data_IF_166578830547
#
_entry.id   IF_166578830547
#
_cell.length_a   1.000
_cell.length_b   1.000
_cell.length_c   1.000
_cell.angle_alpha   90.00
_cell.angle_beta   90.00
_cell.angle_gamma   90.00
#
_symmetry.space_group_name_H-M   'P 1'
#
loop_
_entity.id
_entity.type
_entity.pdbx_description
1 polymer ?
#
# COMPACT_ATOMS: atom_id res chain seq x y z
N UNK A 1 -7.77 7.32 -1.00
CA UNK A 1 -8.61 6.62 -1.76
C UNK A 1 -10.88 7.42 -1.60
N UNK A 2 -10.43 8.73 -1.30
CA UNK A 2 -11.56 9.56 -0.86
C UNK A 2 -12.99 9.55 -2.53
N UNK A 3 -11.55 10.23 -3.41
CA UNK A 3 -12.32 10.11 -4.75
C UNK A 3 -12.89 8.93 -5.77
N UNK A 4 -12.68 7.70 -4.89
CA UNK A 4 -13.07 6.57 -5.95
C UNK A 4 -14.55 5.89 -5.43
N UNK A 5 -14.65 6.03 -3.95
CA UNK A 5 -15.43 5.76 -2.96
C UNK A 5 -16.81 5.58 -3.29
N UNK A 6 -17.45 6.92 -3.94
CA UNK A 6 -18.77 7.11 -4.56
C UNK A 6 -18.41 6.63 -5.91
N UNK A 7 -17.77 6.70 -6.68
CA UNK A 7 -18.25 5.99 -7.73
C UNK A 7 -18.52 4.75 -7.60
N UNK A 8 -17.76 3.99 -6.72
CA UNK A 8 -17.94 2.49 -6.50
C UNK A 8 -19.21 2.69 -5.57
N UNK A 9 -19.50 2.88 -4.79
CA UNK A 9 -20.89 2.78 -4.62
C UNK A 9 -21.80 2.94 -5.32
N UNK A 10 -21.77 4.33 -6.52
CA UNK A 10 -23.02 4.46 -7.24
C UNK A 10 -22.81 3.49 -8.58
N UNK A 11 -22.09 2.57 -8.81
CA UNK A 11 -21.74 1.42 -9.93
C UNK A 11 -22.18 0.24 -9.01
N UNK A 12 -22.05 -0.02 -7.79
CA UNK A 12 -22.83 -0.73 -7.04
C UNK A 12 -24.31 -0.63 -6.90
N UNK A 13 -24.58 0.26 -6.52
CA UNK A 13 -26.12 0.40 -6.83
C UNK A 13 -26.73 0.51 -7.37
N UNK A 14 -26.09 0.34 -9.17
CA UNK A 14 -26.74 0.25 -10.66
C UNK A 14 -26.27 -0.95 -10.79
N UNK A 15 -25.93 -2.06 -10.10
CA UNK A 15 -25.39 -3.49 -10.49
C UNK A 15 -24.65 -3.55 -11.45
N UNK A 16 -24.10 -2.55 -11.81
CA UNK A 16 -22.45 -2.67 -12.50
C UNK A 16 -21.68 -3.07 -12.04
N UNK A 17 -21.14 -4.15 -11.51
CA UNK A 17 -20.41 -5.23 -10.92
C UNK A 17 -18.82 -4.97 -11.89
N UNK A 18 -19.18 -5.13 -13.06
CA UNK A 18 -17.16 -5.39 -13.71
C UNK A 18 -17.21 -3.21 -13.92
N UNK A 19 -17.46 -2.81 -13.67
CA UNK A 19 -17.58 -1.22 -13.32
C UNK A 19 -16.74 -1.18 -11.87
N UNK A 20 -17.34 -1.97 -10.61
CA UNK A 20 -16.64 -1.86 -9.63
C UNK A 20 -15.74 -2.50 -9.33
N UNK A 21 -15.53 -3.95 -9.87
CA UNK A 21 -14.22 -4.19 -9.93
C UNK A 21 -13.40 -3.31 -10.90
N UNK A 22 -13.55 -3.08 -11.92
CA UNK A 22 -12.60 -2.32 -12.52
C UNK A 22 -11.90 -1.17 -11.57
N UNK A 23 -12.95 -0.36 -11.29
CA UNK A 23 -12.74 0.88 -9.97
C UNK A 23 -11.94 0.46 -8.89
N UNK A 24 -12.35 -0.74 -8.10
CA UNK A 24 -11.74 -0.85 -6.94
C UNK A 24 -10.07 -1.73 -7.54
N UNK A 25 -9.45 -2.09 -8.78
CA UNK A 25 -8.51 -2.45 -9.31
C UNK A 25 -7.49 -1.66 -9.21
N UNK A 26 -7.69 -0.87 -10.08
CA UNK A 26 -7.58 0.40 -10.13
C UNK A 26 -7.57 1.20 -8.55
N UNK A 27 -8.14 1.80 -8.15
CA UNK A 27 -8.01 2.81 -6.72
C UNK A 27 -7.01 2.09 -6.23
N UNK A 28 -6.88 0.81 -6.10
CA UNK A 28 -6.17 -0.34 -5.04
C UNK A 28 -4.54 -0.08 -5.89
N UNK A 29 -4.19 -0.28 -6.95
CA UNK A 29 -2.79 -0.07 -7.56
C UNK A 29 -2.35 1.00 -7.26
N UNK A 30 -3.21 2.02 -7.77
CA UNK A 30 -2.63 3.65 -7.53
C UNK A 30 -2.56 4.27 -6.30
N UNK A 31 -3.53 3.67 -5.24
CA UNK A 31 -3.20 3.96 -3.43
C UNK A 31 -1.97 3.22 -3.57
N UNK A 32 -1.81 2.06 -3.57
CA UNK A 32 -0.24 1.52 -3.19
C UNK A 32 0.74 1.70 -3.72
N UNK A 33 0.45 2.23 -5.38
CA UNK A 33 2.07 2.86 -5.72
C UNK A 33 2.47 4.17 -4.92
N UNK A 34 1.41 4.96 -4.80
CA UNK A 34 1.54 6.14 -3.87
C UNK A 34 2.13 6.09 -2.09
N UNK A 35 1.60 5.01 -1.76
CA UNK A 35 2.12 4.61 -0.38
C UNK A 35 3.53 3.68 -0.65
N UNK A 36 3.64 2.98 -1.41
CA UNK A 36 4.94 2.61 -1.61
C UNK A 36 6.08 3.48 -1.96
N UNK A 37 5.87 4.64 -3.01
CA UNK A 37 7.03 5.56 -3.35
C UNK A 37 7.34 6.16 -2.03
N UNK A 38 6.47 6.45 -1.71
CA UNK A 38 7.10 7.13 0.33
C UNK A 38 7.57 6.55 1.27
N UNK A 39 6.79 4.87 1.18
CA UNK A 39 7.34 4.46 2.55
C UNK A 39 8.65 3.21 1.80
N UNK A 40 8.85 3.00 1.01
CA UNK A 40 10.10 2.01 0.53
C UNK A 40 11.45 3.04 0.73
N UNK A 41 11.99 4.70 0.46
CA UNK A 41 12.62 5.30 1.25
C UNK A 41 12.69 4.68 2.82
N UNK A 42 11.78 5.09 2.98
CA UNK A 42 11.59 5.67 4.58
C UNK A 42 12.30 3.67 5.39
N UNK A 43 11.38 3.01 4.76
CA UNK A 43 11.33 1.31 5.13
C UNK A 43 13.45 1.25 4.89
N UNK A 44 13.99 1.57 4.04
CA UNK A 44 14.97 1.35 4.22
C UNK A 44 16.28 2.05 4.88
N UNK A 45 15.67 3.73 5.23
CA UNK A 45 16.80 4.22 5.98
C UNK A 45 15.99 4.47 7.01
N UNK A 46 15.23 3.56 7.65
CA UNK A 46 14.48 3.65 9.22
C UNK A 46 15.95 4.09 10.37
N UNK A 47 16.48 3.50 10.26
CA UNK A 47 17.65 3.66 11.07
C UNK A 47 18.26 4.86 11.09
N UNK A 48 18.89 5.74 10.02
CA UNK A 48 18.84 7.10 9.29
C UNK A 48 18.12 8.27 10.37
N UNK A 49 16.71 8.02 9.73
CA UNK A 49 15.78 9.19 10.13
C UNK A 49 15.44 8.32 11.78
N UNK A 50 15.45 7.29 12.14
CA UNK A 50 15.20 7.55 13.74
C UNK A 50 16.55 8.33 14.64
N UNK A 51 17.83 7.78 14.42
CA UNK A 51 18.89 8.38 14.64
C UNK A 51 18.92 9.87 14.42
N UNK A 52 18.25 10.47 13.50
CA UNK A 52 18.32 11.70 13.76
C UNK A 52 17.16 12.01 14.20
N UNK A 53 16.18 11.75 14.53
CA UNK A 53 14.49 12.13 15.05
C UNK A 53 15.04 11.93 16.71
N UNK A 54 15.40 10.57 17.16
CA UNK A 54 15.28 10.30 18.59
C UNK A 54 16.57 10.23 19.36
N UNK A 55 18.53 10.96 18.31
CA UNK A 55 19.35 10.35 18.90
C UNK A 55 19.55 9.04 19.39
N UNK A 56 19.02 8.39 20.58
CA UNK A 56 18.73 6.96 20.64
C UNK A 56 18.08 6.68 20.17
N UNK A 57 18.42 5.30 19.48
CA UNK A 57 17.28 4.83 18.89
C UNK A 57 16.98 3.58 20.02
N UNK A 58 15.64 3.05 20.34
CA UNK A 58 15.44 1.86 21.43
C UNK A 58 15.42 0.62 20.48
N UNK A 59 15.98 -0.47 20.87
CA UNK A 59 16.35 -1.53 20.61
C UNK A 59 15.09 -2.21 19.75
N UNK A 60 14.05 -1.86 19.61
CA UNK A 60 12.68 -2.60 18.76
C UNK A 60 11.81 -1.37 18.01
N UNK A 61 12.33 -0.15 18.05
CA UNK A 61 11.89 1.18 17.00
C UNK A 61 11.86 0.64 15.88
N UNK A 62 12.93 0.49 15.28
CA UNK A 62 13.10 0.01 13.87
C UNK A 62 12.48 -0.58 13.65
N UNK A 63 12.75 -2.02 14.12
CA UNK A 63 11.77 -2.94 13.85
C UNK A 63 9.96 -2.64 13.29
N UNK A 64 9.49 -2.08 14.45
CA UNK A 64 8.16 -1.95 14.73
C UNK A 64 7.88 -0.73 13.70
N UNK A 65 8.81 0.16 13.21
CA UNK A 65 8.65 1.50 12.44
C UNK A 65 8.64 0.68 10.96
N UNK A 66 9.47 -0.29 10.58
CA UNK A 66 9.18 -1.02 9.56
C UNK A 66 7.99 -2.08 9.26
N UNK A 67 7.65 -2.79 10.17
CA UNK A 67 6.28 -3.11 10.27
C UNK A 67 4.99 -2.65 9.44
N UNK A 68 5.18 -1.55 10.68
CA UNK A 68 4.35 -0.19 10.33
C UNK A 68 3.34 0.12 9.05
N UNK A 69 5.32 0.15 8.29
CA UNK A 69 5.15 0.65 7.28
C UNK A 69 4.39 -0.53 5.73
N UNK A 70 4.87 -1.69 6.41
CA UNK A 70 4.56 -2.71 5.57
C UNK A 70 3.22 -2.98 5.75
N UNK A 71 2.83 -2.93 6.82
CA UNK A 71 1.39 -3.08 7.66
C UNK A 71 0.49 -2.00 6.96
N UNK A 72 0.59 -0.72 6.56
CA UNK A 72 0.20 0.29 6.05
C UNK A 72 -0.22 0.20 4.54
N UNK A 73 1.15 -0.54 3.68
CA UNK A 73 1.15 -1.38 2.12
C UNK A 73 0.07 -1.84 2.47
N UNK A 74 0.07 -2.90 2.74
CA UNK A 74 -1.13 -3.71 2.72
C UNK A 74 -2.36 -3.66 3.29
N UNK A 75 -2.39 -2.83 4.18
CA UNK A 75 -3.82 -2.01 4.31
C UNK A 75 -4.78 -1.29 3.20
N UNK A 76 -3.67 -0.49 2.49
CA UNK A 76 -4.23 0.13 1.59
C UNK A 76 -4.54 -0.74 0.04
N UNK A 77 -4.15 -1.69 -0.20
CA UNK A 77 -4.54 -2.51 -1.30
C UNK A 77 -5.78 -3.37 -1.00
N UNK A 78 -6.00 -3.20 0.47
CA UNK A 78 -7.14 -4.00 1.32
C UNK A 78 -8.59 -2.78 1.17
N UNK A 79 -7.95 -1.71 1.21
CA UNK A 79 -9.09 -0.63 1.48
C UNK A 79 -10.08 -0.73 0.47
N UNK A 80 -10.21 -0.94 -0.87
CA UNK A 80 -11.27 -0.96 -1.82
C UNK A 80 -12.16 -2.07 -1.45
N UNK A 81 -11.53 -3.43 -0.62
CA UNK A 81 -12.63 -4.24 -0.62
C UNK A 81 -13.72 -3.65 0.42
N UNK A 82 -12.90 -3.12 1.58
CA UNK A 82 -13.85 -2.28 2.30
C UNK A 82 -15.04 -1.64 2.05
N UNK A 83 -14.15 -0.39 0.90
CA UNK A 83 -15.48 0.45 0.22
C UNK A 83 -16.25 -0.67 -0.71
N UNK A 84 -16.19 -1.72 -0.98
CA UNK A 84 -17.22 -2.60 -1.41
C UNK A 84 -18.48 -3.06 -0.41
N UNK A 85 -17.68 -3.57 0.60
CA UNK A 85 -18.28 -3.95 1.60
C UNK A 85 -19.34 -3.15 1.82
N UNK A 86 -18.98 -1.84 2.34
CA UNK A 86 -19.73 -0.64 2.81
C UNK A 86 -20.93 -0.20 1.93
N UNK A 87 -20.91 -0.42 0.73
CA UNK A 87 -21.28 -0.13 -0.56
C UNK A 87 -22.75 -1.13 -0.41
N UNK A 88 -22.17 -2.62 -0.59
CA UNK A 88 -23.34 -3.34 -0.01
C UNK A 88 -24.24 -3.93 1.02
N UNK A 89 -23.82 -2.67 1.91
CA UNK A 89 -24.94 -3.10 3.05
C UNK A 89 -24.40 -4.34 4.34
N UNK A 90 -23.64 -5.29 3.99
CA UNK A 90 -23.17 -5.92 4.86
C UNK A 90 -21.98 -5.48 5.70
N UNK A 91 -22.00 -4.78 6.62
CA UNK A 91 -21.10 -3.84 7.75
C UNK A 91 -21.08 -4.67 8.60
N UNK A 92 -22.18 -4.93 9.18
CA UNK A 92 -22.39 -5.68 10.32
C UNK A 92 -21.39 -6.99 10.73
N UNK A 93 -21.47 -8.04 9.68
CA UNK A 93 -21.39 -9.27 9.31
C UNK A 93 -19.25 -8.75 9.60
N UNK A 94 -19.04 -8.10 8.51
CA UNK A 94 -17.62 -7.65 8.43
C UNK A 94 -17.13 -7.02 9.76
N UNK A 95 -17.95 -5.74 10.38
CA UNK A 95 -16.97 -5.09 11.47
C UNK A 95 -17.21 -5.87 12.76
N UNK A 96 -18.07 -7.00 12.67
CA UNK A 96 -17.39 -8.27 14.16
C UNK A 96 -16.42 -8.83 13.63
N UNK A 97 -16.64 -9.66 12.52
CA UNK A 97 -15.13 -10.59 12.15
C UNK A 97 -14.17 -9.68 12.53
N UNK A 98 -13.71 -8.74 12.09
CA UNK A 98 -12.26 -7.88 12.32
C UNK A 98 -12.51 -7.49 13.28
N UNK A 99 -13.30 -7.31 13.84
CA UNK A 99 -13.02 -6.51 15.61
C UNK A 99 -12.67 -7.36 16.61
N UNK A 100 -12.79 -8.24 16.07
CA UNK A 100 -12.81 -10.20 16.83
C UNK A 100 -11.28 -10.17 16.92
N UNK A 101 -10.88 -10.35 15.15
CA UNK A 101 -9.75 -10.56 15.18
C UNK A 101 -8.73 -10.02 15.80
N UNK A 102 -8.91 -8.78 15.70
CA UNK A 102 -8.09 -7.21 16.22
C UNK A 102 -7.99 -7.46 17.62
N UNK A 103 -8.95 -7.59 18.24
CA UNK A 103 -9.26 -8.29 19.66
C UNK A 103 -8.31 -9.03 20.03
N UNK A 104 -8.44 -10.25 19.71
CA UNK A 104 -7.84 -11.55 19.77
C UNK A 104 -6.42 -11.41 19.73
N UNK A 105 -5.89 -10.45 19.02
CA UNK A 105 -4.19 -9.76 19.00
C UNK A 105 -3.62 -9.44 20.26
N UNK A 106 -4.38 -8.85 21.42
CA UNK A 106 -4.04 -8.79 22.55
C UNK A 106 -3.88 -9.75 23.64
N UNK A 107 -5.10 -10.61 23.67
CA UNK A 107 -5.17 -11.30 24.43
C UNK A 107 -4.03 -12.95 24.19
N UNK A 108 -3.38 -12.98 22.94
CA UNK A 108 -2.98 -13.88 22.41
C UNK A 108 -1.13 -13.48 22.39
N UNK A 109 -1.29 -11.95 22.22
CA UNK A 109 -0.08 -11.50 22.52
C UNK A 109 0.72 -11.54 24.28
N UNK A 110 -0.24 -11.25 25.36
CA UNK A 110 -0.38 -11.22 26.60
C UNK A 110 -0.14 -12.57 26.87
N UNK A 111 -1.21 -14.35 26.53
CA UNK A 111 -0.95 -15.66 26.87
C UNK A 111 0.64 -15.53 26.53
N UNK A 112 1.43 -15.21 25.21
CA UNK A 112 2.73 -15.60 25.03
C UNK A 112 3.89 -15.11 25.87
N UNK A 113 3.41 -13.68 26.11
CA UNK A 113 4.44 -12.94 26.91
C UNK A 113 4.68 -13.66 28.48
N UNK A 114 3.46 -13.73 28.85
CA UNK A 114 3.17 -14.44 30.29
C UNK A 114 4.08 -16.29 29.77
N UNK A 115 4.18 -17.13 28.93
CA UNK A 115 4.47 -18.44 28.62
C UNK A 115 6.00 -17.67 28.66
N UNK A 116 6.86 -16.52 29.25
CA UNK A 116 8.45 -16.74 29.28
C UNK A 116 9.17 -15.89 27.59
N UNK A 117 7.88 -16.33 26.28
CA UNK A 117 8.41 -15.83 25.24
C UNK A 117 8.85 -14.10 25.36
N UNK A 118 9.77 -14.04 24.21
CA UNK A 118 10.64 -12.75 23.72
C UNK A 118 9.30 -12.05 23.18
N UNK A 119 9.78 -10.33 23.50
CA UNK A 119 8.59 -9.26 23.09
C UNK A 119 8.64 -9.58 21.77
N UNK A 120 9.49 -10.18 20.52
CA UNK A 120 9.26 -10.72 19.35
C UNK A 120 8.19 -10.99 18.99
N UNK A 121 7.52 -12.07 19.83
CA UNK A 121 6.44 -13.56 20.00
C UNK A 121 5.38 -12.27 19.59
N UNK A 122 5.28 -10.83 20.08
CA UNK A 122 4.05 -10.37 19.98
C UNK A 122 3.91 -9.40 18.15
N UNK A 123 4.97 -9.38 17.59
CA UNK A 123 5.03 -9.45 16.21
C UNK A 123 4.74 -10.53 15.54
N UNK A 124 5.09 -11.39 15.42
CA UNK A 124 4.27 -12.96 14.77
C UNK A 124 2.73 -13.14 14.62
N UNK A 125 2.40 -12.84 16.48
CA UNK A 125 0.86 -12.64 16.49
C UNK A 125 0.68 -11.35 15.73
N UNK A 126 1.22 -10.53 15.67
CA UNK A 126 0.40 -9.18 14.90
C UNK A 126 0.35 -9.83 13.44
N UNK A 127 1.13 -10.16 12.78
CA UNK A 127 1.41 -10.44 11.32
C UNK A 127 0.52 -11.77 11.17
N UNK A 128 -0.06 -12.45 11.91
CA UNK A 128 -0.93 -13.62 11.91
C UNK A 128 -2.61 -12.98 12.00
N UNK A 129 -2.89 -11.78 12.74
CA UNK A 129 -3.90 -11.33 12.94
C UNK A 129 -4.22 -10.37 11.86
N UNK A 130 -3.33 -9.90 11.16
CA UNK A 130 -3.21 -9.18 10.01
C UNK A 130 -3.74 -10.05 8.42
N UNK A 131 -2.72 -11.06 8.75
CA UNK A 131 -3.13 -12.47 7.36
C UNK A 131 -4.58 -13.07 7.71
N UNK A 132 -5.21 -12.93 8.93
CA UNK A 132 -6.82 -13.44 9.16
C UNK A 132 -7.32 -12.40 8.58
N UNK A 133 -7.05 -10.97 8.91
CA UNK A 133 -8.33 -10.24 8.76
C UNK A 133 -8.19 -9.87 7.31
N UNK A 134 -7.39 -10.16 6.55
CA UNK A 134 -7.25 -10.13 5.09
C UNK A 134 -8.02 -11.33 4.36
N UNK A 135 -7.91 -12.17 5.28
CA UNK A 135 -8.34 -13.58 4.83
C UNK A 135 -9.83 -13.74 4.87
N UNK A 136 -10.17 -12.83 5.53
CA UNK A 136 -12.12 -12.36 6.24
C UNK A 136 -12.39 -11.46 5.43
N UNK A 137 -11.55 -10.78 5.24
CA UNK A 137 -11.97 -9.49 4.01
C UNK A 137 -12.43 -10.16 2.67
N UNK A 138 -11.26 -10.85 2.19
CA UNK A 138 -11.63 -11.71 1.20
C UNK A 138 -12.66 -12.48 1.17
N UNK A 139 -12.96 -13.70 2.15
CA UNK A 139 -13.81 -14.67 1.88
C UNK A 139 -15.15 -13.28 2.24
N UNK A 140 -15.63 -12.41 3.02
CA UNK A 140 -16.89 -11.41 2.85
C UNK A 140 -16.70 -10.90 1.24
N UNK A 141 -16.13 -10.57 0.71
CA UNK A 141 -16.07 -9.88 -0.44
C UNK A 141 -16.39 -11.17 -1.72
N UNK A 142 -15.69 -12.20 -1.13
CA UNK A 142 -16.29 -13.19 -2.43
C UNK A 142 -17.54 -13.29 -2.41
N UNK A 143 -18.28 -13.32 -0.97
CA UNK A 143 -19.55 -13.45 -1.10
C UNK A 143 -20.57 -12.55 -1.38
N UNK A 144 -20.14 -10.95 -1.75
CA UNK A 144 -20.98 -10.21 -2.27
C UNK A 144 -20.33 -9.75 -3.62
N UNK A 145 -19.46 -10.47 -4.21
CA UNK A 145 -19.36 -9.87 -5.55
C UNK A 145 -19.19 -11.21 -6.13
N UNK A 146 -19.69 -11.17 -7.59
CA UNK A 146 -20.12 -11.77 -8.85
C UNK A 146 -18.72 -11.88 -9.54
N UNK A 147 -17.84 -11.57 -9.00
CA UNK A 147 -16.22 -11.53 -9.69
C UNK A 147 -15.29 -12.68 -9.83
N UNK A 148 -14.46 -12.96 -10.94
CA UNK A 148 -12.75 -14.15 -10.78
C UNK A 148 -11.89 -13.35 -9.54
N UNK A 149 -12.38 -13.87 -8.15
CA UNK A 149 -11.39 -13.73 -7.20
C UNK A 149 -10.31 -14.08 -7.52
N UNK A 150 -9.84 -15.07 -7.94
CA UNK A 150 -8.37 -15.44 -8.54
C UNK A 150 -7.97 -14.56 -9.49
N UNK A 151 -8.69 -14.28 -10.43
CA UNK A 151 -8.11 -12.36 -11.60
C UNK A 151 -8.25 -11.16 -10.55
N UNK A 152 -8.91 -10.98 -9.42
CA UNK A 152 -8.71 -9.91 -8.34
C UNK A 152 -8.08 -9.91 -7.93
N UNK A 153 -6.86 -10.89 -7.01
CA UNK A 153 -6.02 -11.32 -6.63
C UNK A 153 -4.82 -11.11 -6.99
N UNK A 154 -4.93 -11.36 -8.22
CA UNK A 154 -3.54 -11.39 -9.06
C UNK A 154 -3.31 -10.00 -9.44
N UNK A 155 -4.51 -9.16 -9.86
CA UNK A 155 -4.17 -7.68 -10.18
C UNK A 155 -4.48 -7.10 -9.23
N UNK A 156 -4.81 -7.36 -8.00
CA UNK A 156 -4.74 -5.88 -6.89
C UNK A 156 -3.42 -6.65 -5.55
N UNK A 157 -3.30 -7.82 -5.39
CA UNK A 157 -2.11 -8.05 -4.86
C UNK A 157 -0.50 -8.54 -5.23
N UNK A 158 -0.91 -9.46 -5.83
CA UNK A 158 0.45 -10.05 -6.41
C UNK A 158 1.25 -9.24 -7.29
N UNK A 159 0.73 -8.66 -8.63
CA UNK A 159 1.19 -7.76 -9.35
C UNK A 159 1.55 -6.68 -8.22
N UNK A 160 0.64 -5.93 -8.22
CA UNK A 160 1.73 -4.68 -7.50
C UNK A 160 2.76 -4.80 -6.07
N UNK A 161 2.55 -6.32 -5.29
CA UNK A 161 3.84 -6.30 -4.63
C UNK A 161 4.76 -6.78 -5.08
N UNK A 162 5.01 -7.34 -6.54
CA UNK A 162 5.62 -8.00 -7.53
C UNK A 162 6.46 -6.68 -7.66
N UNK A 163 6.33 -5.39 -8.24
CA UNK A 163 6.34 -4.22 -8.20
C UNK A 163 7.19 -3.75 -7.22
N UNK A 164 6.56 -3.36 -6.49
CA UNK A 164 7.16 -3.09 -4.71
C UNK A 164 8.37 -3.91 -4.72
N UNK A 165 8.94 -5.58 -4.72
CA UNK A 165 9.84 -5.85 -4.53
C UNK A 165 11.01 -5.61 -5.31
N UNK A 166 10.30 -5.39 -6.97
CA UNK A 166 11.23 -4.50 -8.01
C UNK A 166 11.40 -3.05 -8.12
N UNK A 167 11.03 -2.61 -7.49
CA UNK A 167 11.70 -1.15 -6.99
C UNK A 167 12.26 -1.58 -5.71
N UNK A 168 12.26 -1.98 -4.99
CA UNK A 168 12.92 -2.38 -3.54
C UNK A 168 14.97 -2.81 -4.22
N UNK A 169 15.06 -3.05 -5.54
CA UNK A 169 16.11 -3.62 -6.12
C UNK A 169 17.16 -2.20 -5.75
N UNK A 170 16.71 -1.02 -6.09
CA UNK A 170 18.04 0.16 -5.79
C UNK A 170 18.03 0.41 -4.70
N UNK A 171 17.02 0.46 -3.76
CA UNK A 171 17.33 0.94 -2.39
C UNK A 171 18.23 -0.26 -1.36
N UNK A 172 18.09 -1.35 -1.65
CA UNK A 172 18.76 -2.29 -1.31
C UNK A 172 20.55 -2.06 -1.70
N UNK A 173 20.66 -1.43 -2.98
CA UNK A 173 22.17 -1.84 -3.57
C UNK A 173 22.48 -0.73 -2.98
N UNK A 174 21.97 0.37 -2.75
CA UNK A 174 22.52 1.66 -1.80
C UNK A 174 22.51 1.63 -0.48
N UNK A 175 21.81 1.02 0.27
CA UNK A 175 22.38 0.27 1.49
C UNK A 175 23.15 -0.40 1.70
N UNK A 176 23.56 -1.63 0.76
CA UNK A 176 24.75 -2.30 1.04
C UNK A 176 26.08 -1.59 0.54
N UNK A 177 26.08 -0.62 -0.69
CA UNK A 177 27.35 -0.51 -0.91
C UNK A 177 27.87 1.12 0.11
N UNK A 178 27.23 1.89 0.68
CA UNK A 178 27.22 3.16 1.39
C UNK A 178 26.74 2.96 2.52
N UNK A 179 28.01 3.59 3.58
CA UNK A 179 27.42 3.80 4.63
C UNK A 179 26.60 4.50 5.12
N UNK A 180 25.63 4.54 6.13
CA UNK A 180 25.17 5.05 7.15
C UNK A 180 25.02 6.81 6.96
N UNK A 181 24.46 7.78 6.77
CA UNK A 181 24.51 9.05 6.83
C UNK A 181 23.96 9.73 5.55
N UNK A 182 23.85 10.84 5.59
CA UNK A 182 22.77 11.93 4.80
C UNK A 182 23.47 11.53 3.21
N UNK A 183 24.38 11.80 2.62
CA UNK A 183 24.28 11.07 1.82
C UNK A 183 23.74 10.08 0.81
N UNK A 184 23.82 8.88 1.70
CA UNK A 184 23.44 7.91 1.37
C UNK A 184 21.85 8.06 1.39
N UNK A 185 20.99 8.50 2.35
CA UNK A 185 19.75 9.39 2.55
C UNK A 185 19.56 9.98 1.13
N UNK A 186 20.02 10.65 0.56
CA UNK A 186 19.64 11.95 -0.95
C UNK A 186 19.35 10.94 -2.03
N UNK A 187 21.08 10.07 -1.87
CA UNK A 187 20.88 9.48 -3.05
C UNK A 187 19.60 8.29 -3.42
N UNK A 188 19.52 7.72 -2.05
CA UNK A 188 18.72 6.29 -1.95
C UNK A 188 16.73 7.12 -2.16
N UNK A 189 16.82 8.54 -2.09
CA UNK A 189 15.95 8.81 -2.05
C UNK A 189 15.25 9.08 -3.44
N UNK A 190 16.53 10.07 -3.70
CA UNK A 190 16.57 10.65 -5.41
C UNK A 190 16.37 9.69 -6.74
N UNK A 191 17.11 8.53 -6.44
CA UNK A 191 17.33 7.70 -7.47
C UNK A 191 16.54 6.78 -7.37
N UNK A 192 15.87 6.13 -6.13
CA UNK A 192 14.94 5.34 -5.52
C UNK A 192 13.61 5.72 -6.13
N UNK A 193 13.05 7.25 -5.93
CA UNK A 193 11.82 7.67 -6.69
C UNK A 193 12.13 7.78 -8.04
N UNK A 194 13.02 7.74 -8.62
CA UNK A 194 13.05 8.13 -10.01
C UNK A 194 12.88 6.51 -10.46
N UNK A 195 13.75 5.53 -10.25
CA UNK A 195 13.36 4.31 -10.32
C UNK A 195 12.14 3.65 -10.37
N UNK A 196 11.73 4.20 -8.89
CA UNK A 196 10.66 3.06 -8.22
C UNK A 196 8.79 3.98 -9.51
N UNK A 197 9.49 5.48 -10.03
CA UNK A 197 8.06 6.32 -10.66
C UNK A 197 8.35 5.76 -12.22
N UNK A 198 9.73 5.29 -13.08
CA UNK A 198 10.00 4.44 -14.18
C UNK A 198 9.35 2.94 -14.08
N UNK A 199 9.48 2.36 -13.13
CA UNK A 199 9.07 1.25 -13.02
C UNK A 199 7.60 1.17 -13.24
N UNK A 200 6.74 1.59 -12.70
CA UNK A 200 5.53 2.10 -12.38
C UNK A 200 5.00 2.53 -13.71
N UNK A 201 5.96 3.22 -14.54
CA UNK A 201 5.00 3.72 -15.90
C UNK A 201 5.31 2.53 -16.51
N UNK A 202 5.88 1.79 -16.92
CA UNK A 202 6.58 0.86 -17.62
C UNK A 202 5.81 -0.60 -17.26
N UNK A 203 5.82 -0.71 -16.43
CA UNK A 203 4.71 -2.02 -16.04
C UNK A 203 3.93 -2.08 -14.94
N UNK A 204 4.37 -1.18 -13.95
CA UNK A 204 2.89 -0.98 -13.01
C UNK A 204 1.88 -0.85 -13.88
N UNK A 205 1.56 -0.02 -14.64
CA UNK A 205 0.26 0.76 -15.45
C UNK A 205 -0.22 0.05 -16.82
N UNK A 206 -0.98 -0.17 -17.32
CA UNK A 206 -2.24 -0.85 -18.38
C UNK A 206 -1.64 0.52 -19.67
N UNK A 207 -1.29 -0.24 -20.67
CA UNK A 207 -1.37 1.03 -21.82
C UNK A 207 -2.67 2.16 -22.07
N UNK A 208 -3.64 1.91 -21.54
CA UNK A 208 -4.68 2.57 -21.33
C UNK A 208 -4.45 3.59 -20.62
N UNK A 209 -4.15 3.34 -19.13
CA UNK A 209 -3.99 4.11 -18.26
C UNK A 209 -2.73 5.13 -18.65
N UNK A 210 -1.30 4.08 -19.67
CA UNK A 210 -0.46 5.38 -19.56
C UNK A 210 -0.62 6.23 -20.68
N UNK A 211 -1.67 5.97 -21.69
CA UNK A 211 -2.08 6.75 -23.02
C UNK A 211 -2.71 8.19 -21.69
N UNK A 212 -3.92 7.72 -20.87
CA UNK A 212 -4.39 9.34 -19.85
C UNK A 212 -3.13 9.88 -19.47
N UNK A 213 -2.04 9.63 -19.08
CA UNK A 213 -1.00 10.13 -18.27
C UNK A 213 -0.01 10.96 -19.48
N UNK A 214 0.20 10.17 -20.61
CA UNK A 214 0.57 10.64 -21.38
C UNK A 214 -0.20 12.22 -22.14
N UNK A 215 -1.55 12.10 -22.06
CA UNK A 215 -2.33 13.19 -22.10
C UNK A 215 -2.23 13.89 -21.28
N UNK A 216 -2.17 13.91 -20.46
CA UNK A 216 -1.86 15.09 -19.26
C UNK A 216 -0.47 15.78 -19.19
N UNK A 217 0.08 14.77 -19.47
CA UNK A 217 1.60 15.59 -19.02
C UNK A 217 2.01 16.44 -20.68
N UNK A 218 0.92 16.14 -21.77
CA UNK A 218 1.05 16.78 -22.82
C UNK A 218 0.12 18.25 -22.74
N UNK A 219 -0.87 18.13 -21.89
CA UNK A 219 -1.12 18.93 -21.55
C UNK A 219 -0.93 20.20 -20.66
N UNK A 220 -0.09 19.46 -19.61
CA UNK A 220 0.79 20.15 -18.81
C UNK A 220 1.81 21.28 -19.68
N UNK A 221 2.28 20.18 -20.38
CA UNK A 221 3.36 21.13 -21.00
C UNK A 221 2.70 22.03 -22.01
N UNK A 222 1.52 21.74 -22.68
CA UNK A 222 0.97 23.23 -23.59
C UNK A 222 0.87 24.56 -23.00
N UNK A 223 0.20 23.98 -21.40
CA UNK A 223 -0.13 25.14 -20.37
C UNK A 223 0.84 25.87 -20.25
N UNK A 224 2.17 25.05 -19.74
CA UNK A 224 2.95 25.66 -19.54
C UNK A 224 4.18 26.84 -20.60
N UNK A 225 3.68 26.02 -21.88
CA UNK A 225 4.30 26.99 -23.10
C UNK A 225 3.48 27.86 -23.67
N UNK A 226 2.21 28.16 -23.26
CA UNK A 226 1.18 29.23 -23.06
C UNK A 226 1.42 30.72 -22.09
N UNK A 227 1.89 30.20 -20.68
CA UNK A 227 2.10 30.71 -20.12
C UNK A 227 3.83 31.84 -20.31
N UNK A 228 4.45 31.22 -20.78
CA UNK A 228 5.62 31.58 -21.13
C UNK A 228 5.11 32.54 -22.34
N UNK A 229 4.30 32.79 -23.12
CA UNK A 229 4.34 33.22 -24.19
C UNK A 229 3.48 35.19 -23.84
N UNK A 230 2.97 34.68 -22.29
CA UNK A 230 1.89 35.95 -22.24
C UNK A 230 2.95 37.00 -21.23
N UNK A 231 4.13 36.95 -20.88
CA UNK A 231 5.09 37.14 -20.17
C UNK A 231 6.25 37.81 -20.92
N UNK A 232 6.25 38.02 -22.14
CA UNK A 232 7.24 38.69 -22.90
C UNK A 232 5.77 39.22 -23.55
#
# INVERSE_FOLDING_TARGET
MTAITPQITKSYAQENYMRVEKLSMIGSRFSFYLVMLFSLPILYETNFILELWLGVVPTYTIIFVQYALIQTAFEVLSRTLINIIMASGYVRKYQIGVSLLLFANFPLSYFLLKMGFDADSVYIVAILITISTLLWRFYIAHTLMHFNVKYYVKNVFIYPILIAVICSIPYSIIVYHMPIGIWRFGFSLIIGIIFTLLIIYLIGINSRERMFVNSFIVGLRNKIYRNNRYDT
#
